data_IF_886417098931
#
_entry.id   IF_886417098931
#
_cell.length_a   1.000
_cell.length_b   1.000
_cell.length_c   1.000
_cell.angle_alpha   90.00
_cell.angle_beta   90.00
_cell.angle_gamma   90.00
#
_symmetry.space_group_name_H-M   'P 1'
#
loop_
_entity.id
_entity.type
_entity.pdbx_description
1 polymer ?
#
# COMPACT_ATOMS: atom_id res chain seq x y z
N UNK A 1 4.14 -0.90 -12.32
CA UNK A 1 3.33 0.09 -11.37
C UNK A 1 3.50 -0.29 -9.74
N UNK A 2 3.42 0.66 -9.13
CA UNK A 2 3.86 0.64 -7.38
C UNK A 2 2.53 0.88 -6.56
N UNK A 3 1.96 -0.24 -5.76
CA UNK A 3 1.53 0.28 -4.77
C UNK A 3 2.19 1.02 -3.60
N UNK A 4 1.26 1.90 -3.65
CA UNK A 4 2.12 2.47 -2.40
C UNK A 4 0.78 3.03 -1.38
N UNK A 5 1.14 2.89 -0.13
CA UNK A 5 0.20 3.28 1.05
C UNK A 5 0.43 4.13 1.79
N UNK A 6 0.19 5.23 2.35
CA UNK A 6 0.13 6.38 2.85
C UNK A 6 -0.34 6.02 4.39
N UNK A 7 0.49 6.22 5.47
CA UNK A 7 0.73 5.54 6.75
C UNK A 7 0.00 6.94 7.31
N UNK A 8 -1.27 6.92 8.29
CA UNK A 8 -2.17 7.06 8.84
C UNK A 8 -1.43 8.22 9.91
N UNK A 9 -0.52 7.37 10.81
CA UNK A 9 -0.16 8.28 12.25
C UNK A 9 1.18 9.51 11.36
N UNK A 10 1.97 8.86 10.67
CA UNK A 10 3.26 9.52 10.22
C UNK A 10 3.04 10.95 8.63
N UNK A 11 1.98 9.98 7.67
CA UNK A 11 1.69 10.29 6.91
C UNK A 11 3.40 10.20 5.54
N UNK A 12 3.96 9.28 5.91
CA UNK A 12 5.02 8.70 5.27
C UNK A 12 4.12 7.20 4.02
N UNK A 13 5.11 7.54 3.52
CA UNK A 13 4.82 6.46 2.41
C UNK A 13 5.26 5.36 2.33
N UNK A 14 4.94 4.37 1.98
CA UNK A 14 5.27 3.14 2.58
C UNK A 14 4.88 2.31 1.80
N UNK A 15 5.54 1.20 0.81
CA UNK A 15 5.28 0.32 0.09
C UNK A 15 3.96 -0.97 0.35
N UNK A 16 3.42 -1.25 -0.46
CA UNK A 16 2.55 -2.04 0.39
C UNK A 16 3.68 -3.66 -0.07
N UNK A 17 2.82 -4.65 0.98
CA UNK A 17 3.53 -5.45 1.25
C UNK A 17 4.08 -6.87 -0.11
N UNK A 18 3.47 -6.47 -1.30
CA UNK A 18 3.38 -7.55 -2.42
C UNK A 18 3.77 -6.80 -3.24
N UNK A 19 4.69 -6.79 -4.63
CA UNK A 19 4.45 -6.76 -5.70
C UNK A 19 3.37 -7.20 -6.57
N UNK A 20 2.02 -7.25 -5.80
CA UNK A 20 0.70 -7.34 -6.71
C UNK A 20 0.35 -5.87 -7.96
N UNK A 21 0.30 -6.06 -8.87
CA UNK A 21 0.23 -5.35 -9.43
C UNK A 21 -1.06 -4.47 -10.21
N UNK A 22 -1.89 -5.41 -8.93
CA UNK A 22 -3.75 -4.88 -8.66
C UNK A 22 -3.85 -4.78 -7.76
N UNK A 23 -5.09 -3.78 -7.14
CA UNK A 23 -5.46 -3.76 -5.86
C UNK A 23 -6.60 -4.89 -5.79
N UNK A 24 -6.99 -5.12 -6.63
CA UNK A 24 -8.07 -6.12 -6.91
C UNK A 24 -7.81 -7.78 -6.59
N UNK A 25 -6.38 -7.87 -7.14
CA UNK A 25 -5.66 -9.37 -6.90
C UNK A 25 -5.26 -9.38 -5.32
N UNK A 26 -5.18 -8.31 -5.21
CA UNK A 26 -4.68 -8.00 -3.79
C UNK A 26 -5.70 -8.15 -2.45
N UNK A 27 -7.18 -7.71 -2.93
CA UNK A 27 -8.19 -7.62 -2.33
C UNK A 27 -8.45 -8.98 -2.27
N UNK A 28 -8.26 -10.37 -3.19
CA UNK A 28 -8.44 -11.40 -3.72
C UNK A 28 -7.95 -12.13 -2.76
N UNK A 29 -6.41 -11.89 -2.65
CA UNK A 29 -5.35 -12.45 -1.60
C UNK A 29 -5.53 -12.57 -0.29
N UNK A 30 -5.59 -11.34 0.19
CA UNK A 30 -5.24 -10.88 1.84
C UNK A 30 -6.67 -10.56 2.21
N UNK A 31 -7.49 -10.13 1.55
CA UNK A 31 -9.14 -9.82 2.02
C UNK A 31 -9.25 -7.81 1.67
N UNK A 32 -10.25 -7.56 1.96
CA UNK A 32 -10.43 -6.37 1.87
C UNK A 32 -9.60 -5.08 2.98
N UNK A 33 -9.29 -5.47 4.06
CA UNK A 33 -8.60 -5.43 5.21
C UNK A 33 -7.48 -6.00 5.35
N UNK A 34 -5.82 -5.01 5.72
CA UNK A 34 -5.46 -5.37 6.04
C UNK A 34 -4.14 -4.79 6.62
N UNK A 35 -3.55 -5.21 8.07
CA UNK A 35 -2.73 -4.35 8.60
C UNK A 35 -1.34 -4.67 8.18
N UNK A 36 -0.21 -3.47 8.48
CA UNK A 36 0.73 -2.94 7.63
C UNK A 36 1.49 -2.22 8.82
N UNK A 37 2.51 -2.37 9.14
CA UNK A 37 3.40 -2.03 10.11
C UNK A 37 3.62 -1.26 9.04
N UNK A 38 4.27 0.04 9.98
CA UNK A 38 4.51 1.25 9.09
C UNK A 38 6.73 1.50 9.38
N UNK A 39 7.03 1.21 8.31
CA UNK A 39 8.71 1.35 8.71
C UNK A 39 9.07 2.50 8.69
N UNK A 40 8.50 3.56 9.15
CA UNK A 40 9.01 4.87 9.61
C UNK A 40 8.68 5.01 10.90
N UNK A 41 7.20 5.04 11.49
CA UNK A 41 7.00 5.02 12.98
C UNK A 41 6.87 4.14 13.51
N UNK A 42 7.05 2.67 12.91
CA UNK A 42 6.88 1.81 13.31
C UNK A 42 5.37 0.90 14.29
N UNK A 43 4.64 1.81 13.80
CA UNK A 43 3.14 1.81 14.21
C UNK A 43 2.23 0.98 12.97
N UNK A 44 1.67 -0.23 13.75
CA UNK A 44 0.66 -1.31 13.05
C UNK A 44 -1.04 -0.44 12.79
N UNK A 45 -1.44 -0.24 11.56
CA UNK A 45 -2.29 0.76 11.25
C UNK A 45 -3.13 -0.83 10.48
N UNK A 46 -3.85 -0.78 9.87
CA UNK A 46 -5.52 -1.21 9.15
C UNK A 46 -5.25 -0.27 8.11
N UNK A 47 -5.34 -0.71 7.04
CA UNK A 47 -5.38 -0.30 5.92
C UNK A 47 -6.72 -0.65 4.79
N UNK A 48 -7.59 -0.14 4.29
CA UNK A 48 -8.07 -1.08 3.30
C UNK A 48 -7.53 -0.71 2.04
N UNK A 49 -7.98 -2.06 0.84
CA UNK A 49 -7.40 -1.89 -0.58
C UNK A 49 -7.56 -0.93 -0.94
N UNK A 50 -8.69 0.19 -0.90
CA UNK A 50 -9.09 1.16 -1.48
C UNK A 50 -7.75 2.47 -1.15
N UNK A 51 -7.14 2.32 0.32
CA UNK A 51 -6.23 3.07 0.23
C UNK A 51 -5.06 3.00 -0.29
N UNK A 52 -4.51 2.18 -1.10
CA UNK A 52 -3.33 1.30 -1.61
C UNK A 52 -3.26 2.25 -3.13
N UNK A 53 -2.56 3.37 -3.46
CA UNK A 53 -2.33 4.23 -4.39
C UNK A 53 -1.66 3.55 -5.03
N UNK A 54 -2.07 3.05 -6.66
CA UNK A 54 -1.30 2.40 -7.34
C UNK A 54 -0.82 3.92 -8.75
N UNK A 55 0.57 3.61 -8.30
CA UNK A 55 1.70 4.80 -9.08
C UNK A 55 2.13 4.40 -10.07
N UNK A 56 1.69 4.83 -11.51
CA UNK A 56 2.24 4.42 -12.99
C UNK A 56 3.66 5.42 -12.71
N UNK A 57 5.06 4.73 -12.61
CA UNK A 57 5.85 4.93 -12.84
C UNK A 57 6.00 5.66 -14.56
N UNK A 58 5.47 7.18 -14.89
CA UNK A 58 5.78 7.46 -16.31
C UNK A 58 7.39 7.23 -16.52
N UNK A 59 8.10 6.52 -17.04
CA UNK A 59 9.40 6.69 -17.14
C UNK A 59 9.62 7.99 -17.81
N UNK A 60 9.88 8.97 -17.43
CA UNK A 60 10.32 10.51 -18.02
C UNK A 60 12.06 9.78 -18.48
N UNK A 61 11.81 9.48 -19.78
CA UNK A 61 12.88 9.31 -20.90
C UNK A 61 13.74 10.59 -20.61
#
# INVERSE_FOLDING_TARGET
MKLIVKCESCKSESKAPHFETNRVNYAKEYGENFQMKCKICNQTNEYVVDDIKAVEYTFME
#
